data_IF_155296763879
#
_entry.id   IF_155296763879
#
_cell.length_a   1.000
_cell.length_b   1.000
_cell.length_c   1.000
_cell.angle_alpha   90.00
_cell.angle_beta   90.00
_cell.angle_gamma   90.00
#
_symmetry.space_group_name_H-M   'P 1'
#
loop_
_entity.id
_entity.type
_entity.pdbx_description
1 polymer ?
#
# COMPACT_ATOMS: atom_id res chain seq x y z
N UNK A 1 13.29 -13.59 -9.81
CA UNK A 1 14.31 -13.92 -8.90
C UNK A 1 12.87 -13.69 -7.35
N UNK A 2 12.98 -14.97 -6.76
CA UNK A 2 12.18 -15.08 -5.56
C UNK A 2 12.97 -14.88 -4.40
N UNK A 3 12.56 -14.37 -3.14
CA UNK A 3 13.07 -14.16 -2.27
C UNK A 3 12.70 -15.03 -1.00
N UNK A 4 11.62 -15.95 -1.38
CA UNK A 4 10.79 -16.99 -0.59
C UNK A 4 10.87 -17.92 -1.31
N UNK A 5 11.64 -18.91 0.18
CA UNK A 5 11.15 -20.88 -0.62
C UNK A 5 10.01 -21.38 -0.36
N UNK A 6 9.21 -20.61 0.54
CA UNK A 6 7.70 -21.16 0.42
C UNK A 6 6.71 -21.11 -0.49
N UNK A 7 5.57 -21.35 -0.87
CA UNK A 7 4.66 -21.00 -1.49
C UNK A 7 3.72 -19.54 -0.16
N UNK A 8 3.47 -18.87 -1.44
CA UNK A 8 2.35 -17.79 -0.49
C UNK A 8 1.21 -18.44 0.19
N UNK A 9 1.15 -18.13 1.49
CA UNK A 9 -0.05 -18.52 2.61
C UNK A 9 -0.51 -17.32 3.36
N UNK A 10 -0.79 -17.87 3.89
CA UNK A 10 -1.48 -16.82 5.68
C UNK A 10 -0.81 -17.28 6.69
N UNK A 11 -0.76 -16.60 7.71
CA UNK A 11 -0.62 -16.18 8.92
C UNK A 11 -1.21 -16.16 9.62
N UNK A 12 -1.05 -16.31 11.15
CA UNK A 12 -2.49 -16.09 12.16
C UNK A 12 -1.88 -15.39 13.13
N UNK A 13 -3.15 -14.30 13.17
CA UNK A 13 -2.58 -12.90 14.19
C UNK A 13 -3.32 -13.02 14.93
N UNK A 14 -3.30 -13.10 16.72
CA UNK A 14 -3.93 -13.63 17.60
C UNK A 14 -4.73 -12.27 17.75
N UNK A 15 -6.09 -12.61 18.70
CA UNK A 15 -6.72 -12.05 19.47
C UNK A 15 -5.39 -10.89 20.09
N UNK A 16 -6.06 -9.62 20.41
CA UNK A 16 -5.33 -8.75 21.33
C UNK A 16 -5.75 -7.44 21.25
N UNK A 17 -5.03 -6.85 22.03
CA UNK A 17 -5.41 -5.41 22.31
C UNK A 17 -4.06 -4.55 22.64
N UNK A 18 -4.38 -3.52 21.57
CA UNK A 18 -2.86 -2.48 21.50
C UNK A 18 -3.46 -1.30 21.43
N UNK A 19 -2.13 -0.45 20.99
CA UNK A 19 -2.65 1.13 20.98
C UNK A 19 -2.54 1.10 19.68
N UNK A 20 -3.82 1.82 19.20
CA UNK A 20 -3.51 1.99 17.63
C UNK A 20 -3.56 3.75 17.05
N UNK A 21 -2.38 3.88 16.81
CA UNK A 21 -1.85 5.11 16.85
C UNK A 21 -0.90 5.95 17.30
N UNK A 22 0.03 4.84 17.76
CA UNK A 22 1.42 5.15 19.10
C UNK A 22 2.21 4.74 18.08
N UNK A 23 3.11 5.93 18.63
CA UNK A 23 4.45 6.46 18.11
C UNK A 23 4.19 7.29 16.78
N UNK A 24 2.39 7.90 17.04
CA UNK A 24 1.95 8.93 15.96
C UNK A 24 3.16 10.09 15.27
N UNK A 25 3.72 10.88 14.37
CA UNK A 25 4.87 11.43 13.43
C UNK A 25 3.69 12.40 13.43
N UNK A 26 2.59 12.29 12.75
CA UNK A 26 1.68 12.79 11.65
C UNK A 26 0.31 13.44 12.68
N UNK A 27 -0.19 14.40 11.98
CA UNK A 27 -1.28 14.46 12.61
C UNK A 27 -2.80 13.32 12.90
N UNK A 28 -2.73 12.86 11.54
CA UNK A 28 -3.45 12.09 10.80
C UNK A 28 -3.74 10.90 11.34
N UNK A 29 -2.12 10.41 11.82
CA UNK A 29 -2.36 8.99 13.22
C UNK A 29 -2.77 9.35 13.59
N UNK A 30 -3.22 10.28 14.76
CA UNK A 30 -3.77 10.01 15.96
C UNK A 30 -5.19 10.36 15.96
N UNK A 31 -6.10 10.69 17.39
CA UNK A 31 -5.35 10.48 18.48
C UNK A 31 -5.05 8.77 18.58
N UNK A 32 -4.06 8.44 19.55
CA UNK A 32 -3.55 7.11 19.76
C UNK A 32 -4.94 6.76 21.03
N UNK A 33 -5.52 5.30 20.69
CA UNK A 33 -6.35 4.90 21.32
C UNK A 33 -6.39 3.39 21.44
N UNK A 34 -7.02 3.27 22.93
CA UNK A 34 -6.76 1.64 22.82
C UNK A 34 -7.76 0.47 22.04
N UNK A 35 -7.27 -0.21 21.18
CA UNK A 35 -8.23 -1.14 19.96
C UNK A 35 -7.96 -2.52 20.87
N UNK A 36 -8.92 -3.39 20.61
CA UNK A 36 -9.07 -4.55 20.79
C UNK A 36 -9.76 -5.28 19.27
N UNK A 37 -9.04 -6.66 18.75
CA UNK A 37 -9.31 -7.07 17.81
C UNK A 37 -9.47 -8.80 18.32
N UNK A 38 -10.15 -9.49 17.11
CA UNK A 38 -10.08 -10.69 17.22
C UNK A 38 -8.97 -11.12 16.55
N UNK A 39 -8.84 -12.23 16.82
CA UNK A 39 -7.99 -13.30 15.79
C UNK A 39 -8.52 -13.26 14.63
N UNK A 40 -7.29 -13.18 13.40
CA UNK A 40 -7.27 -13.40 12.11
C UNK A 40 -6.64 -13.69 10.87
N UNK A 41 -6.73 -14.61 10.61
CA UNK A 41 -5.71 -14.65 9.27
C UNK A 41 -5.45 -13.42 8.17
N UNK A 42 -3.77 -13.21 8.15
CA UNK A 42 -3.50 -12.51 6.58
C UNK A 42 -2.48 -13.36 6.13
N UNK A 43 -2.59 -12.54 4.59
CA UNK A 43 -1.34 -12.54 4.02
C UNK A 43 -0.29 -12.78 4.54
N UNK A 44 0.58 -13.54 4.03
CA UNK A 44 1.89 -13.61 4.12
C UNK A 44 3.03 -12.45 3.68
N UNK A 45 2.62 -12.02 2.85
CA UNK A 45 2.95 -10.65 2.05
C UNK A 45 2.06 -10.05 1.00
N UNK A 46 2.28 -8.99 0.60
CA UNK A 46 1.37 -8.62 -0.74
C UNK A 46 0.98 -9.59 -1.65
N UNK A 47 -0.15 -8.62 -2.50
CA UNK A 47 -0.56 -10.24 -3.38
C UNK A 47 0.65 -9.66 -4.69
N UNK A 48 1.33 -10.89 -5.15
CA UNK A 48 2.20 -11.10 -6.27
C UNK A 48 1.48 -10.84 -7.58
N UNK A 49 2.69 -10.58 -8.65
CA UNK A 49 1.94 -10.51 -9.95
C UNK A 49 0.83 -11.84 -10.30
N UNK A 50 2.06 -12.64 -10.57
CA UNK A 50 1.47 -14.50 -9.94
C UNK A 50 0.22 -14.55 -10.07
N UNK A 51 -0.14 -14.19 -8.54
CA UNK A 51 -1.36 -14.08 -7.71
C UNK A 51 -2.40 -13.86 -8.20
N UNK A 52 -1.91 -12.03 -8.80
CA UNK A 52 -3.25 -11.27 -9.64
C UNK A 52 -3.45 -11.76 -10.72
N UNK A 53 -2.37 -12.46 -11.96
CA UNK A 53 -2.66 -13.16 -12.88
C UNK A 53 -3.40 -13.80 -12.77
N UNK A 54 -3.72 -14.98 -11.87
CA UNK A 54 -4.37 -16.13 -11.68
C UNK A 54 -5.78 -15.51 -11.48
N UNK A 55 -6.14 -14.73 -10.87
CA UNK A 55 -7.27 -14.13 -10.25
C UNK A 55 -7.87 -13.58 -12.05
N UNK A 56 -7.30 -12.95 -12.65
CA UNK A 56 -7.74 -12.27 -14.13
C UNK A 56 -7.93 -13.21 -14.88
N UNK A 57 -7.11 -14.57 -15.01
CA UNK A 57 -7.18 -15.78 -15.54
C UNK A 57 -7.97 -16.68 -15.77
N UNK A 58 -8.51 -16.58 -14.03
CA UNK A 58 -10.20 -16.60 -13.67
C UNK A 58 -11.00 -16.54 -14.04
N UNK A 59 -11.32 -15.19 -13.91
CA UNK A 59 -12.23 -14.49 -13.78
C UNK A 59 -12.77 -13.13 -15.46
N UNK A 60 -11.63 -13.40 -16.33
CA UNK A 60 -11.53 -12.61 -17.22
C UNK A 60 -11.81 -10.69 -16.76
N UNK A 61 -11.19 -10.97 -15.27
CA UNK A 61 -11.51 -9.74 -14.48
C UNK A 61 -11.07 -8.34 -15.10
N UNK A 62 -11.43 -7.29 -15.40
CA UNK A 62 -10.42 -5.51 -16.52
C UNK A 62 -10.36 -4.67 -15.40
N UNK A 63 -8.82 -4.75 -14.98
CA UNK A 63 -8.87 -3.33 -13.78
C UNK A 63 -9.34 -2.14 -13.91
N UNK A 64 -9.62 -1.35 -13.34
CA UNK A 64 -9.97 0.13 -13.57
C UNK A 64 -8.76 0.53 -14.28
N UNK A 65 -7.33 0.54 -13.86
CA UNK A 65 -6.22 0.90 -15.09
C UNK A 65 -6.60 0.54 -16.51
N UNK A 66 -7.09 -0.58 -16.96
CA UNK A 66 -7.30 -0.93 -17.92
C UNK A 66 -8.76 -0.50 -19.03
N UNK A 67 -9.51 0.17 -17.93
CA UNK A 67 -10.63 0.94 -18.74
C UNK A 67 -10.75 2.00 -19.07
N UNK A 68 -11.70 2.44 -20.58
CA UNK A 68 -11.86 3.50 -20.94
C UNK A 68 -12.51 4.63 -19.53
N UNK A 69 -11.75 4.96 -19.24
CA UNK A 69 -12.46 6.22 -18.36
C UNK A 69 -13.39 6.90 -19.05
N UNK A 70 -14.65 6.99 -18.08
CA UNK A 70 -15.80 8.25 -18.36
C UNK A 70 -15.90 9.25 -18.75
N UNK A 71 -16.45 10.34 -19.81
CA UNK A 71 -15.87 11.31 -20.02
C UNK A 71 -16.13 12.38 -19.15
N UNK A 72 -17.29 11.69 -18.81
CA UNK A 72 -18.44 12.75 -17.89
C UNK A 72 -17.93 12.62 -16.37
N UNK A 73 -17.08 11.88 -16.56
CA UNK A 73 -16.31 12.03 -15.08
C UNK A 73 -15.19 12.82 -14.51
N UNK A 74 -14.67 13.88 -15.92
CA UNK A 74 -13.62 14.62 -15.83
C UNK A 74 -13.97 15.80 -16.02
N UNK A 75 -13.37 17.34 -15.95
CA UNK A 75 -13.27 18.13 -16.74
C UNK A 75 -13.72 18.35 -17.67
N UNK A 76 -14.42 18.77 -18.49
CA UNK A 76 -14.93 19.52 -19.85
C UNK A 76 -12.56 19.58 -20.65
N UNK A 77 -12.49 20.00 -19.78
CA UNK A 77 -10.92 20.58 -20.76
C UNK A 77 -9.92 19.81 -20.17
N UNK A 78 -10.17 18.33 -19.51
CA UNK A 78 -9.38 17.75 -19.25
C UNK A 78 -8.13 17.38 -20.66
N UNK A 79 -6.79 16.95 -20.07
CA UNK A 79 -6.12 16.51 -21.29
C UNK A 79 -6.56 15.53 -21.88
N UNK A 80 -6.02 14.78 -23.41
CA UNK A 80 -6.93 13.87 -23.89
C UNK A 80 -6.28 12.70 -23.31
N UNK A 81 -5.02 12.63 -22.90
CA UNK A 81 -4.71 11.35 -22.34
C UNK A 81 -5.01 10.70 -21.00
N UNK A 82 -5.99 11.71 -20.32
CA UNK A 82 -6.99 10.97 -19.33
C UNK A 82 -8.08 10.76 -19.70
N UNK A 83 -8.04 10.79 -21.11
CA UNK A 83 -9.14 9.71 -21.31
C UNK A 83 -9.32 8.40 -22.28
N UNK A 84 -7.96 8.25 -22.02
CA UNK A 84 -7.20 6.45 -22.33
C UNK A 84 -7.42 6.12 -21.14
N UNK A 85 -7.20 4.60 -21.08
CA UNK A 85 -6.99 3.80 -20.60
C UNK A 85 -5.18 3.77 -19.44
N UNK A 86 -5.36 3.84 -18.71
CA UNK A 86 -3.58 3.85 -17.61
C UNK A 86 -3.93 4.24 -16.60
N UNK A 87 -2.54 4.65 -15.66
CA UNK A 87 -2.64 4.95 -14.62
C UNK A 87 -1.50 5.90 -13.91
N UNK A 88 -1.63 6.05 -12.65
CA UNK A 88 0.01 7.26 -12.17
C UNK A 88 1.22 6.72 -12.37
N UNK A 89 2.06 6.93 -12.87
CA UNK A 89 3.61 6.46 -12.39
C UNK A 89 4.61 7.49 -12.10
N UNK A 90 5.28 6.92 -11.01
CA UNK A 90 6.47 7.89 -10.50
C UNK A 90 7.80 7.76 -11.98
N UNK A 91 7.78 9.22 -12.02
CA UNK A 91 9.09 9.34 -12.97
C UNK A 91 9.82 10.64 -11.79
N UNK A 92 11.47 10.32 -11.22
CA UNK A 92 12.38 10.55 -10.85
C UNK A 92 12.44 12.02 -11.77
N UNK A 93 12.45 13.25 -11.64
CA UNK A 93 13.38 14.54 -12.17
C UNK A 93 14.54 13.59 -12.62
N UNK A 94 14.73 14.36 -13.81
CA UNK A 94 16.07 14.63 -14.72
C UNK A 94 17.05 15.36 -13.66
N UNK A 95 18.40 15.06 -13.75
CA UNK A 95 19.22 15.57 -12.72
C UNK A 95 19.35 16.78 -13.43
N UNK A 96 18.96 17.86 -12.39
CA UNK A 96 19.27 19.58 -12.63
C UNK A 96 17.75 20.39 -13.17
N UNK A 97 16.75 19.39 -12.89
CA UNK A 97 15.79 19.68 -13.37
C UNK A 97 15.12 19.80 -12.13
N UNK A 98 14.11 20.78 -11.92
CA UNK A 98 13.42 21.35 -10.56
C UNK A 98 12.19 19.85 -10.27
N UNK A 99 12.29 19.50 -8.67
CA UNK A 99 11.42 18.58 -8.62
C UNK A 99 9.86 18.91 -8.84
N UNK A 100 9.57 19.59 -9.43
CA UNK A 100 7.91 20.08 -9.55
C UNK A 100 6.94 19.01 -10.08
N UNK A 101 7.19 18.00 -10.46
CA UNK A 101 6.35 16.72 -10.83
C UNK A 101 6.69 15.58 -11.56
N UNK A 102 6.62 14.97 -10.34
CA UNK A 102 7.23 13.38 -10.33
C UNK A 102 5.82 11.99 -10.41
N UNK A 103 4.97 12.56 -10.44
CA UNK A 103 3.76 11.85 -10.71
C UNK A 103 2.76 12.06 -12.07
N UNK A 104 2.87 11.22 -13.02
CA UNK A 104 1.98 11.51 -14.20
C UNK A 104 1.32 10.74 -14.75
N UNK A 105 -0.26 11.14 -15.47
CA UNK A 105 -0.71 9.85 -16.01
C UNK A 105 -0.30 9.76 -16.99
N UNK A 106 -0.16 8.01 -17.19
CA UNK A 106 0.43 7.28 -18.49
C UNK A 106 -0.38 6.65 -18.73
N UNK A 107 -1.13 6.81 -20.28
CA UNK A 107 -1.70 5.86 -20.86
C UNK A 107 -0.83 4.64 -21.38
N UNK A 108 -1.82 3.36 -20.91
CA UNK A 108 -1.18 1.84 -21.12
C UNK A 108 -0.29 1.29 -20.13
N UNK A 109 -0.46 2.27 -18.86
CA UNK A 109 0.49 2.05 -17.53
C UNK A 109 -0.98 1.13 -16.89
N UNK A 110 -0.72 0.00 -16.52
CA UNK A 110 -1.37 -1.04 -15.94
C UNK A 110 -0.77 -2.16 -14.97
N UNK A 111 -1.34 -3.34 -14.05
CA UNK A 111 -0.60 -3.79 -13.60
C UNK A 111 0.10 -4.91 -14.16
N UNK A 112 -0.23 -5.05 -15.50
CA UNK A 112 1.15 -5.71 -16.47
C UNK A 112 2.32 -4.94 -17.00
N UNK A 113 1.98 -3.50 -17.24
CA UNK A 113 2.76 -2.44 -18.17
C UNK A 113 3.36 -1.72 -16.32
N UNK A 114 4.01 -1.90 -15.58
CA UNK A 114 4.08 -1.32 -14.42
C UNK A 114 5.04 -0.08 -14.34
N UNK A 115 5.67 0.04 -15.07
CA UNK A 115 6.79 0.96 -15.84
C UNK A 115 6.52 1.61 -16.72
N UNK A 116 5.23 1.91 -17.39
CA UNK A 116 4.53 2.67 -18.73
C UNK A 116 4.54 1.10 -19.24
N UNK A 117 3.86 1.83 -20.93
CA UNK A 117 3.04 0.88 -21.76
C UNK A 117 4.05 -0.25 -22.90
N UNK A 118 5.28 0.13 -22.82
CA UNK A 118 6.48 -0.60 -22.92
C UNK A 118 6.90 -1.56 -21.93
N UNK A 119 6.97 -1.79 -20.45
CA UNK A 119 7.30 -2.18 -19.69
C UNK A 119 6.69 -3.79 -19.42
N UNK A 120 6.92 -4.57 -18.79
CA UNK A 120 6.04 -6.18 -18.38
C UNK A 120 6.52 -6.67 -17.26
N UNK A 121 5.61 -7.78 -16.70
CA UNK A 121 5.70 -8.12 -15.22
C UNK A 121 6.41 -9.47 -15.88
N UNK A 122 6.98 -10.01 -16.78
CA UNK A 122 7.76 -11.40 -17.43
C UNK A 122 9.02 -10.95 -16.37
N UNK A 123 8.91 -12.51 -15.54
CA UNK A 123 10.36 -12.43 -14.98
C UNK A 123 10.15 -11.66 -14.01
N UNK A 124 8.92 -11.58 -13.50
CA UNK A 124 8.86 -10.29 -12.12
C UNK A 124 7.08 -11.11 -11.31
N UNK A 125 7.38 -12.19 -11.20
CA UNK A 125 5.94 -12.96 -11.16
C UNK A 125 6.13 -12.81 -9.58
N UNK A 126 7.06 -12.59 -8.50
CA UNK A 126 6.88 -12.49 -7.03
C UNK A 126 7.42 -11.28 -7.03
N UNK A 127 6.85 -10.05 -7.95
CA UNK A 127 6.65 -8.86 -7.52
C UNK A 127 5.28 -8.25 -6.71
N UNK A 128 5.07 -7.22 -6.14
CA UNK A 128 3.70 -7.51 -5.79
C UNK A 128 2.97 -6.38 -6.94
N UNK A 129 1.50 -6.70 -7.16
CA UNK A 129 0.46 -6.50 -8.13
C UNK A 129 0.66 -4.80 -8.07
N UNK A 130 0.71 -4.07 -8.75
CA UNK A 130 0.65 -2.44 -8.50
C UNK A 130 -0.22 -1.92 -9.78
N UNK A 131 -0.36 -0.54 -9.20
CA UNK A 131 -1.57 0.07 -10.55
C UNK A 131 -3.01 -0.38 -10.27
N UNK A 132 -3.17 -0.96 -8.94
CA UNK A 132 -4.20 -1.35 -8.53
C UNK A 132 -5.41 -0.19 -8.21
N UNK A 133 -6.59 -0.63 -8.12
CA UNK A 133 -7.45 0.59 -7.71
C UNK A 133 -8.22 -0.43 -6.48
N UNK A 134 -8.59 0.54 -5.57
CA UNK A 134 -9.13 -0.39 -4.44
C UNK A 134 -10.40 -0.96 -5.41
N UNK A 135 -11.24 -1.03 -5.96
CA UNK A 135 -12.12 -1.91 -6.56
C UNK A 135 -11.68 -2.96 -7.12
N UNK A 136 -10.29 -2.70 -7.28
CA UNK A 136 -9.66 -4.00 -8.18
C UNK A 136 -9.01 -5.02 -6.97
N UNK A 137 -8.85 -4.96 -5.91
CA UNK A 137 -8.03 -5.09 -4.96
C UNK A 137 -9.21 -6.04 -3.82
N UNK A 138 -10.61 -5.21 -4.15
CA UNK A 138 -12.11 -5.71 -3.59
C UNK A 138 -12.02 -7.00 -4.50
N UNK A 139 -12.21 -6.86 -5.89
CA UNK A 139 -12.82 -7.96 -6.66
C UNK A 139 -11.68 -9.51 -6.31
N UNK A 140 -10.30 -9.07 -5.99
CA UNK A 140 -9.37 -10.11 -5.63
C UNK A 140 -9.88 -10.75 -4.99
N UNK A 141 -10.25 -9.88 -3.43
CA UNK A 141 -10.62 -10.21 -2.34
C UNK A 141 -11.42 -11.12 -2.02
N UNK A 142 -12.61 -10.94 -3.40
CA UNK A 142 -13.94 -11.60 -2.88
C UNK A 142 -13.94 -12.75 -4.11
N UNK A 143 -12.87 -13.30 -4.90
CA UNK A 143 -12.66 -14.10 -5.64
C UNK A 143 -11.97 -15.31 -4.55
N UNK A 144 -11.13 -14.59 -3.84
CA UNK A 144 -10.65 -15.12 -3.16
C UNK A 144 -10.99 -15.85 -1.89
N UNK A 145 -12.27 -15.24 -1.89
CA UNK A 145 -13.48 -15.87 -0.52
C UNK A 145 -12.73 -15.02 0.92
N UNK A 146 -11.94 -14.00 0.42
CA UNK A 146 -11.24 -13.31 1.73
C UNK A 146 -11.73 -11.68 1.89
N UNK A 147 -11.31 -10.71 2.43
CA UNK A 147 -11.97 -9.99 2.49
C UNK A 147 -10.11 -8.46 2.91
N UNK A 148 -10.19 -7.33 2.78
CA UNK A 148 -9.04 -6.63 2.68
C UNK A 148 -8.99 -6.31 4.17
N UNK A 149 -7.69 -5.95 4.81
CA UNK A 149 -7.63 -6.02 5.65
C UNK A 149 -8.38 -4.42 6.92
N UNK A 150 -8.91 -4.50 7.78
CA UNK A 150 -9.30 -3.13 8.39
C UNK A 150 -8.04 -2.48 8.56
N UNK A 151 -7.70 -1.10 8.56
CA UNK A 151 -6.33 -0.56 9.29
C UNK A 151 -6.15 -1.03 10.83
N UNK A 152 -6.81 -1.19 11.55
CA UNK A 152 -7.23 -1.86 13.24
C UNK A 152 -5.92 -3.02 12.79
N UNK A 153 -6.37 -3.91 11.71
CA UNK A 153 -5.97 -5.16 11.46
C UNK A 153 -4.47 -5.16 10.69
N UNK A 154 -4.33 -4.15 9.74
CA UNK A 154 -3.19 -4.47 9.17
C UNK A 154 -2.00 -3.29 10.48
N UNK A 155 -2.55 -2.46 11.14
CA UNK A 155 -1.59 -1.80 12.09
C UNK A 155 -1.16 -3.20 13.06
N UNK A 156 -2.37 -3.64 13.66
CA UNK A 156 -1.62 -4.72 14.38
C UNK A 156 -1.04 -5.84 14.05
N UNK A 157 -0.83 -6.14 12.84
CA UNK A 157 -0.24 -7.07 11.91
C UNK A 157 1.43 -6.52 11.47
N UNK A 158 1.49 -5.13 11.44
CA UNK A 158 2.75 -4.64 11.10
C UNK A 158 3.44 -4.29 12.32
N UNK A 159 2.73 -4.15 13.46
CA UNK A 159 3.61 -3.95 15.02
C UNK A 159 3.64 -5.19 15.28
N UNK A 160 3.64 -6.27 14.75
CA UNK A 160 3.91 -7.73 15.22
C UNK A 160 3.63 -7.47 17.08
N UNK A 161 5.05 -8.00 17.28
CA UNK A 161 4.71 -7.94 19.14
C UNK A 161 5.64 -6.88 19.62
N UNK A 162 6.21 -6.11 19.20
CA UNK A 162 6.62 -4.76 19.48
C UNK A 162 5.90 -3.65 19.28
N UNK A 163 6.14 -2.87 20.65
CA UNK A 163 6.17 -1.75 21.09
C UNK A 163 6.56 -0.22 20.85
N UNK A 164 7.91 -0.70 19.87
CA UNK A 164 8.73 0.11 19.44
C UNK A 164 8.61 0.74 18.11
N UNK A 165 9.28 2.14 17.49
CA UNK A 165 8.62 2.88 16.31
C UNK A 165 8.25 1.51 15.17
N UNK A 166 9.42 1.04 15.01
CA UNK A 166 9.58 -0.09 14.11
C UNK A 166 9.55 -1.60 14.81
N UNK A 167 8.85 -2.41 13.59
CA UNK A 167 8.48 -3.62 13.86
C UNK A 167 9.95 -4.54 14.03
N UNK A 168 10.78 -4.38 14.09
CA UNK A 168 12.07 -5.14 14.21
C UNK A 168 12.68 -4.93 15.45
N UNK A 169 12.49 -3.40 15.86
CA UNK A 169 12.64 -3.19 17.53
C UNK A 169 13.58 -2.03 17.25
N UNK A 170 13.52 -1.29 17.91
CA UNK A 170 14.09 0.15 18.22
C UNK A 170 13.42 1.39 17.02
N UNK A 171 14.75 2.40 16.84
CA UNK A 171 13.88 3.58 16.23
C UNK A 171 14.71 3.45 14.87
N UNK A 172 15.40 3.10 14.29
CA UNK A 172 16.35 2.75 13.53
C UNK A 172 16.00 1.81 12.39
N UNK A 173 15.72 2.54 10.80
CA UNK A 173 15.71 2.04 9.81
C UNK A 173 16.51 1.06 9.67
N UNK A 174 17.95 0.51 9.42
CA UNK A 174 18.81 -0.08 9.13
C UNK A 174 19.73 -0.57 9.90
N UNK A 175 19.26 -1.13 11.69
CA UNK A 175 19.66 -1.47 13.00
C UNK A 175 21.18 -2.56 12.10
N UNK A 176 22.22 -2.26 12.72
CA UNK A 176 23.35 -2.61 12.35
C UNK A 176 23.90 -2.42 11.09
N UNK A 177 23.66 -1.63 10.19
CA UNK A 177 23.22 -1.32 8.79
C UNK A 177 22.79 -2.32 7.48
N UNK A 178 21.97 -2.86 8.22
CA UNK A 178 21.15 -3.80 7.29
C UNK A 178 19.97 -2.99 7.33
N UNK A 179 19.15 -2.82 6.00
CA UNK A 179 17.42 -2.30 5.98
C UNK A 179 16.63 -3.47 6.48
N UNK A 180 15.90 -3.76 6.73
CA UNK A 180 14.77 -4.46 7.42
C UNK A 180 13.42 -4.28 6.38
N UNK A 181 13.25 -3.14 5.50
CA UNK A 181 12.52 -2.86 4.97
C UNK A 181 12.71 -2.47 3.30
N UNK A 182 11.85 -2.57 2.19
CA UNK A 182 12.55 -1.89 1.15
C UNK A 182 11.83 -0.36 0.68
N UNK A 183 12.82 0.89 1.46
CA UNK A 183 12.40 2.14 1.31
C UNK A 183 13.21 3.20 0.48
N UNK A 184 13.26 4.27 0.36
CA UNK A 184 13.93 5.33 -0.45
C UNK A 184 15.36 5.91 0.33
N UNK A 185 16.65 5.14 0.03
CA UNK A 185 17.62 6.14 0.16
C UNK A 185 18.04 6.94 -0.07
N UNK A 186 18.60 8.12 0.56
CA UNK A 186 19.18 9.37 -0.34
C UNK A 186 18.53 10.51 -0.61
N UNK A 187 18.55 11.16 -1.64
CA UNK A 187 17.60 12.33 -1.88
C UNK A 187 16.81 12.26 -2.46
N UNK A 188 15.18 12.20 -1.85
CA UNK A 188 14.24 12.16 -2.50
C UNK A 188 13.88 13.56 -3.36
N UNK A 189 13.11 13.71 -4.86
CA UNK A 189 13.33 12.24 -5.23
C UNK A 189 14.18 12.21 -6.65
N UNK A 190 15.60 12.71 -6.24
CA UNK A 190 16.23 12.82 -7.66
C UNK A 190 17.30 11.97 -7.53
N UNK A 191 17.70 10.89 -6.28
CA UNK A 191 18.69 10.24 -6.26
C UNK A 191 18.51 8.74 -5.06
N UNK A 192 17.86 7.89 -5.35
CA UNK A 192 17.79 6.64 -4.81
C UNK A 192 18.93 5.65 -4.69
N UNK A 193 19.85 5.71 -3.43
CA UNK A 193 21.61 5.01 -3.81
C UNK A 193 21.02 3.30 -3.55
N UNK A 194 20.07 2.94 -3.19
CA UNK A 194 19.62 1.42 -3.49
C UNK A 194 20.42 0.79 -2.23
N UNK A 195 20.51 1.41 -1.23
CA UNK A 195 21.31 0.68 0.03
C UNK A 195 20.37 -0.32 0.66
N UNK A 196 19.53 -0.56 0.29
CA UNK A 196 18.70 -1.65 0.34
C UNK A 196 18.43 -2.83 -0.02
N UNK A 197 19.48 -2.62 -1.64
CA UNK A 197 19.73 -3.31 -2.85
C UNK A 197 18.30 -3.38 -4.06
N UNK A 198 17.45 -2.08 -3.82
CA UNK A 198 16.91 -1.89 -4.73
C UNK A 198 16.15 -0.86 -4.67
N UNK A 199 16.20 -0.31 -6.31
CA UNK A 199 15.50 1.10 -6.85
C UNK A 199 14.35 1.31 -6.85
N UNK A 200 13.69 0.33 -7.00
CA UNK A 200 12.18 0.96 -7.01
C UNK A 200 11.65 -0.47 -6.24
N UNK A 201 11.06 -1.55 -7.22
CA UNK A 201 10.18 -2.58 -6.50
C UNK A 201 10.78 -3.48 -5.98
N UNK A 202 10.59 -4.13 -5.02
CA UNK A 202 11.34 -5.58 -4.97
C UNK A 202 10.54 -6.86 -5.10
N UNK A 203 11.26 -7.59 -5.29
CA UNK A 203 10.36 -9.27 -4.58
C UNK A 203 9.74 -9.47 -2.99
N UNK A 204 8.13 -9.83 -3.27
CA UNK A 204 7.61 -9.95 -1.95
C UNK A 204 8.54 -11.21 -0.85
N UNK A 205 8.92 -10.63 0.54
CA UNK A 205 9.39 -11.50 1.38
C UNK A 205 10.97 -11.62 1.14
N UNK A 206 11.57 -10.20 1.10
CA UNK A 206 12.73 -10.45 0.79
C UNK A 206 13.60 -9.42 1.58
N UNK A 207 12.70 -9.08 2.79
CA UNK A 207 13.07 -8.56 3.95
C UNK A 207 12.41 -9.39 5.12
N UNK A 208 12.86 -9.38 6.19
CA UNK A 208 12.84 -9.93 7.18
C UNK A 208 11.60 -10.15 7.86
N UNK A 209 10.67 -11.43 8.04
CA UNK A 209 9.39 -11.50 8.70
C UNK A 209 9.40 -10.91 10.02
N UNK A 210 8.29 -10.30 10.16
CA UNK A 210 7.88 -9.74 11.23
C UNK A 210 7.76 -10.99 12.59
N UNK A 211 7.24 -10.90 13.64
CA UNK A 211 7.16 -11.74 15.23
C UNK A 211 5.62 -12.58 14.71
N UNK A 212 4.56 -12.16 14.10
CA UNK A 212 3.74 -13.43 13.19
C UNK A 212 3.88 -14.27 12.13
N UNK A 213 5.04 -13.68 11.46
CA UNK A 213 5.80 -14.39 9.93
C UNK A 213 5.37 -13.82 8.78
N UNK A 214 4.61 -12.63 8.96
CA UNK A 214 4.28 -11.81 7.69
C UNK A 214 5.85 -10.56 7.79
N UNK A 215 5.78 -10.32 5.66
CA UNK A 215 6.36 -10.10 5.54
C UNK A 215 6.07 -8.41 4.99
N UNK A 216 6.86 -7.58 4.23
CA UNK A 216 6.76 -6.29 3.89
C UNK A 216 5.54 -5.65 3.93
N UNK A 217 5.25 -5.39 5.79
CA UNK A 217 4.03 -4.82 5.49
C UNK A 217 4.94 -3.50 6.48
N UNK A 218 5.73 -3.01 5.68
CA UNK A 218 6.75 -1.87 6.37
C UNK A 218 7.50 -1.74 5.07
N UNK A 219 7.30 -0.51 4.29
CA UNK A 219 7.99 -0.33 3.03
C UNK A 219 7.58 -1.43 1.56
N UNK A 220 7.91 -1.34 0.96
CA UNK A 220 7.68 -1.82 -0.64
C UNK A 220 6.31 -1.51 -1.38
N UNK A 221 5.48 -1.87 -0.80
CA UNK A 221 4.26 -1.09 -1.59
C UNK A 221 2.93 -0.59 -0.42
N UNK A 222 2.15 0.71 -0.73
CA UNK A 222 1.11 1.25 -0.02
C UNK A 222 0.30 -0.32 0.08
N UNK A 223 -0.53 -0.12 1.05
CA UNK A 223 -1.49 -1.64 0.79
C UNK A 223 -2.75 -1.19 1.15
N UNK A 224 -4.16 -1.22 0.31
CA UNK A 224 -5.69 -1.16 1.03
C UNK A 224 -5.82 -1.41 1.61
N UNK A 225 -6.63 -0.83 2.26
CA UNK A 225 -7.47 -1.09 3.78
C UNK A 225 -8.92 -0.65 3.39
N UNK A 226 -9.86 -1.88 3.66
CA UNK A 226 -11.30 -1.82 3.81
C UNK A 226 -11.80 0.08 4.34
N UNK A 227 -10.82 0.44 5.13
CA UNK A 227 -11.76 1.47 5.97
C UNK A 227 -12.03 2.72 5.15
N UNK A 228 -12.22 3.75 5.09
CA UNK A 228 -12.73 5.26 5.01
C UNK A 228 -12.11 5.81 5.12
N UNK A 229 -11.19 6.57 4.41
CA UNK A 229 -10.18 7.65 5.59
C UNK A 229 -10.74 8.97 5.86
N UNK A 230 -10.44 9.15 7.19
CA UNK A 230 -11.03 10.58 7.71
C UNK A 230 -9.56 10.66 8.35
N UNK A 231 -9.76 12.69 8.45
CA UNK A 231 -8.12 12.68 9.52
C UNK A 231 -7.47 12.33 10.27
N UNK A 232 -8.53 11.60 11.48
CA UNK A 232 -8.08 11.57 12.56
C UNK A 232 -8.68 9.88 12.89
N UNK A 233 -7.99 9.29 13.78
CA UNK A 233 -8.87 8.25 14.26
C UNK A 233 -10.22 8.53 15.55
N UNK A 234 -10.99 7.68 15.38
CA UNK A 234 -12.21 7.44 16.49
C UNK A 234 -12.14 7.21 17.61
N UNK A 235 -11.26 7.52 18.93
CA UNK A 235 -11.09 7.54 20.06
C UNK A 235 -11.81 6.24 20.87
N UNK A 236 -13.36 6.45 20.18
CA UNK A 236 -14.57 5.47 21.04
C UNK A 236 -14.64 4.57 19.96
N UNK A 237 -14.39 4.35 18.72
CA UNK A 237 -14.45 3.17 18.35
C UNK A 237 -13.55 1.96 18.54
N UNK A 238 -13.15 1.21 19.54
CA UNK A 238 -12.35 0.60 20.38
C UNK A 238 -12.19 -1.09 19.73
N UNK A 239 -13.67 -1.46 19.71
CA UNK A 239 -13.74 -3.31 19.52
C UNK A 239 -14.21 -3.58 17.90
N UNK A 240 -12.96 -4.21 17.52
CA UNK A 240 -12.92 -4.57 15.96
C UNK A 240 -13.23 -2.95 15.12
N UNK A 241 -12.72 -2.12 15.11
CA UNK A 241 -12.86 -0.86 14.41
C UNK A 241 -12.74 -0.98 12.91
N UNK A 242 -14.16 -0.66 12.17
CA UNK A 242 -14.96 -0.35 10.55
C UNK A 242 -14.55 0.97 10.19
N UNK A 243 -13.87 1.67 11.10
CA UNK A 243 -13.81 2.99 10.90
C UNK A 243 -14.94 3.95 10.29
N UNK A 244 -15.08 4.81 9.83
CA UNK A 244 -16.02 6.14 9.55
C UNK A 244 -16.70 5.42 8.43
N UNK A 245 -18.11 6.12 7.82
CA UNK A 245 -18.86 6.04 6.98
C UNK A 245 -18.44 6.64 5.83
N UNK A 246 -18.87 5.95 4.82
CA UNK A 246 -18.65 7.01 3.26
C UNK A 246 -18.94 8.59 3.16
N UNK A 247 -19.96 8.57 4.16
CA UNK A 247 -20.74 10.40 3.99
C UNK A 247 -19.86 10.62 5.17
N UNK A 248 -19.26 10.13 6.42
CA UNK A 248 -18.50 10.95 7.10
C UNK A 248 -16.89 10.89 6.51
N UNK A 249 -16.78 10.02 5.88
CA UNK A 249 -15.26 10.42 4.97
C UNK A 249 -15.29 11.68 4.07
N UNK A 250 -16.27 11.63 2.82
CA UNK A 250 -17.01 12.45 2.24
C UNK A 250 -16.79 13.91 2.49
N UNK A 251 -17.45 13.66 4.07
CA UNK A 251 -18.10 15.35 5.15
C UNK A 251 -16.59 15.85 5.08
N UNK A 252 -15.69 14.96 5.25
CA UNK A 252 -14.25 15.48 6.33
C UNK A 252 -12.78 15.88 4.94
N UNK A 253 -13.56 15.13 3.61
CA UNK A 253 -12.10 15.20 2.72
C UNK A 253 -11.78 16.53 2.19
N UNK A 254 -10.45 17.07 2.07
CA UNK A 254 -10.32 18.47 1.04
C UNK A 254 -10.86 18.25 -0.07
N UNK A 255 -11.09 16.81 -1.15
CA UNK A 255 -11.16 16.80 -2.03
C UNK A 255 -12.71 16.19 -2.23
N UNK A 256 -13.33 16.52 -2.99
CA UNK A 256 -14.75 15.44 -3.44
C UNK A 256 -15.02 14.00 -3.82
N UNK A 257 -13.36 13.61 -3.70
CA UNK A 257 -13.38 11.93 -3.75
C UNK A 257 -13.56 11.35 -2.68
N UNK A 258 -14.10 10.00 -2.99
CA UNK A 258 -14.19 8.78 -1.74
C UNK A 258 -12.70 8.36 -1.96
N UNK A 259 -12.22 8.64 -0.47
CA UNK A 259 -10.94 8.14 -0.04
C UNK A 259 -10.67 7.01 1.17
N UNK A 260 -10.07 5.96 0.88
CA UNK A 260 -9.71 4.94 1.96
C UNK A 260 -8.16 5.05 2.04
N UNK A 261 -7.96 4.43 3.44
CA UNK A 261 -6.93 4.64 4.33
C UNK A 261 -6.06 3.58 3.35
N UNK A 262 -4.77 3.63 2.99
CA UNK A 262 -3.60 2.91 2.63
C UNK A 262 -2.26 3.13 3.42
N UNK A 263 -1.70 2.13 4.12
CA UNK A 263 -1.05 1.58 5.32
C UNK A 263 0.54 1.27 4.59
N UNK A 264 1.51 0.82 5.55
CA UNK A 264 2.43 0.31 5.34
C UNK A 264 3.62 1.11 4.82
N UNK A 265 3.50 2.15 4.00
CA UNK A 265 4.73 2.82 3.26
C UNK A 265 4.87 2.14 1.91
N UNK A 266 5.90 2.60 1.21
CA UNK A 266 6.06 2.04 0.00
C UNK A 266 7.67 2.76 -0.67
N UNK A 267 8.53 2.45 -1.25
CA UNK A 267 9.76 2.31 -1.59
C UNK A 267 10.39 3.51 -1.89
N UNK A 268 8.52 4.45 -1.84
CA UNK A 268 8.97 5.84 -2.70
C UNK A 268 9.00 6.83 -0.84
N UNK A 269 8.96 6.20 -0.11
CA UNK A 269 9.02 6.69 1.27
C UNK A 269 10.28 6.73 1.77
N UNK A 270 11.23 8.27 1.92
CA UNK A 270 12.48 8.61 2.43
C UNK A 270 11.94 9.26 3.67
N UNK A 271 13.30 9.02 4.38
CA UNK A 271 13.77 9.77 6.10
C UNK A 271 13.35 11.26 5.53
N UNK A 272 13.92 11.71 4.35
CA UNK A 272 13.84 13.62 4.77
C UNK A 272 12.83 14.09 3.72
N UNK A 273 11.88 12.60 3.27
CA UNK A 273 9.99 13.37 2.76
C UNK A 273 9.13 12.81 3.21
N UNK A 274 9.30 11.72 3.75
CA UNK A 274 7.69 10.88 3.95
C UNK A 274 7.84 9.72 4.93
N UNK A 275 8.21 10.20 6.15
CA UNK A 275 8.48 9.20 7.40
C UNK A 275 6.99 7.70 7.25
N UNK A 276 6.51 8.12 6.87
CA UNK A 276 5.21 6.97 6.59
C UNK A 276 5.62 5.56 6.53
N UNK A 277 6.55 4.99 6.35
CA UNK A 277 6.65 3.26 6.70
C UNK A 277 7.15 2.98 8.28
N UNK A 278 5.94 3.32 8.78
CA UNK A 278 5.95 2.76 10.18
C UNK A 278 4.61 2.35 10.79
N UNK A 279 4.34 1.33 11.31
CA UNK A 279 2.64 0.84 11.45
C UNK A 279 1.89 1.99 11.85
N UNK A 280 1.75 2.96 12.41
CA UNK A 280 1.12 3.86 13.08
C UNK A 280 0.65 4.52 11.36
N UNK A 281 1.44 5.04 11.00
CA UNK A 281 1.42 5.64 9.61
C UNK A 281 0.53 5.61 8.50
N UNK A 282 -0.22 6.19 8.41
CA UNK A 282 -2.13 6.56 7.30
C UNK A 282 -1.74 7.47 6.24
N UNK A 283 -2.26 7.14 4.78
CA UNK A 283 -2.76 8.00 4.03
C UNK A 283 -4.10 7.82 3.46
N UNK A 284 -4.46 8.59 3.03
CA UNK A 284 -5.48 8.85 2.19
C UNK A 284 -5.22 8.47 0.72
N UNK A 285 -6.11 7.75 0.06
CA UNK A 285 -6.19 7.02 -1.40
C UNK A 285 -7.39 7.63 -1.92
N UNK A 286 -7.39 8.10 -3.03
CA UNK A 286 -8.44 7.94 -3.90
C UNK A 286 -9.03 6.49 -4.42
N UNK A 287 -10.34 6.48 -4.12
CA UNK A 287 -10.54 4.91 -4.31
C UNK A 287 -10.38 4.46 -6.07
N UNK A 288 -10.59 5.46 -7.03
CA UNK A 288 -10.94 4.84 -8.19
C UNK A 288 -9.24 4.99 -9.25
N UNK A 289 -8.10 5.19 -8.23
CA UNK A 289 -6.90 5.52 -9.04
C UNK A 289 -6.02 4.62 -8.24
N UNK A 290 -4.96 3.66 -9.10
CA UNK A 290 -4.07 2.70 -8.75
C UNK A 290 -2.82 3.37 -8.86
N UNK A 291 -1.82 3.37 -8.20
CA UNK A 291 -0.25 3.76 -8.87
C UNK A 291 0.94 2.82 -8.77
N UNK A 292 1.88 3.56 -9.26
CA UNK A 292 3.08 2.25 -9.08
C UNK A 292 3.45 2.36 -7.72
N UNK A 293 3.59 2.59 -6.95
CA UNK A 293 3.66 1.97 -5.40
C UNK A 293 2.59 1.67 -4.45
N UNK A 294 1.13 1.57 -5.24
CA UNK A 294 -0.13 0.95 -4.49
C UNK A 294 -0.45 -0.39 -4.96
N UNK A 295 -0.22 -1.67 -4.05
CA UNK A 295 -0.77 -2.95 -4.03
C UNK A 295 -1.82 -3.14 -2.80
N UNK A 296 -2.06 -4.45 -2.30
CA UNK A 296 -2.62 -5.03 -1.63
C UNK A 296 -2.50 -6.48 -0.75
N UNK A 297 -3.15 -6.80 0.76
CA UNK A 297 -3.25 -7.93 0.70
C UNK A 297 -4.32 -8.47 1.58
N UNK A 298 -4.46 -9.32 1.67
CA UNK A 298 -6.11 -10.02 2.12
C UNK A 298 -5.98 -10.86 3.67
N UNK A 299 -7.52 -10.44 4.20
CA UNK A 299 -7.45 -11.20 5.58
C UNK A 299 -8.35 -12.14 5.48
N UNK A 300 -8.68 -13.29 6.51
CA UNK A 300 -9.57 -13.86 6.79
C UNK A 300 -9.78 -13.76 7.88
N UNK A 301 -11.44 -13.55 8.20
CA UNK A 301 -11.80 -13.11 9.61
C UNK A 301 -12.31 -14.51 10.60
#
# INVERSE_FOLDING_TARGET
DSCLNEPAGQVWVNEAAFIMGDNALYPEEGPAHKVSLRGFWIDTHEVSNAQFAAFVEATGYVTVAERIPNPADWPADVPEDFLKPGSVLFTPPEPGQAATNWWSWVPGTDWRHPDGPDSSIRDKEHYPAVHVAYEDAQAYANWAGRSLPTEAQFELAARGKSNAVFPWGGNELAPHGQHQANTWQGSFPQHNSAEDGHHGLAPVGCFGANDYGAYDLIGNVWEWTSNWYYPEHNKHDSDNPTGPTLEQSINSAASAAAEKVIKGGSYLCAENHCLRFRPAAREAQDTGLGTSHIGFRTVKN
#
